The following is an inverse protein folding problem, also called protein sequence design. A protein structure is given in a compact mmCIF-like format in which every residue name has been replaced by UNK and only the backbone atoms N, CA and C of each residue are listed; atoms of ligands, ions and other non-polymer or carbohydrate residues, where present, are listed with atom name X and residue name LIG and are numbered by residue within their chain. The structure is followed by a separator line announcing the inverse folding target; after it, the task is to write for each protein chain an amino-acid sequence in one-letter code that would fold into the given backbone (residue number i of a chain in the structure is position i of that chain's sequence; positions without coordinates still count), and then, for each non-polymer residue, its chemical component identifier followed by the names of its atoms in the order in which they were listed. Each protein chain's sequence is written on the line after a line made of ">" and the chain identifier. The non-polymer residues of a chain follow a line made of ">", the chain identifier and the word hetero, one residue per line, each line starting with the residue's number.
data_IF_379410654378
#
_entry.id   IF_379410654378
#
_cell.length_a   1.000
_cell.length_b   1.000
_cell.length_c   1.000
_cell.angle_alpha   90.00
_cell.angle_beta   90.00
_cell.angle_gamma   90.00
#
_symmetry.space_group_name_H-M   'P 1'
#
loop_
_entity.id
_entity.type
_entity.pdbx_description
1 polymer ?
#
# COMPACT_ATOMS: atom_id res chain seq x y z
N UNK A 1 -13.71 7.62 10.88
CA UNK A 1 -12.31 7.31 11.78
C UNK A 1 -12.81 5.37 12.14
N UNK A 2 -13.87 4.94 12.36
CA UNK A 2 -13.97 3.98 12.49
C UNK A 2 -14.26 2.93 10.72
N UNK A 3 -14.75 3.69 10.07
CA UNK A 3 -14.89 3.51 8.59
C UNK A 3 -13.37 3.57 7.92
N UNK A 4 -12.73 4.27 8.81
CA UNK A 4 -10.73 4.43 8.33
C UNK A 4 -10.08 2.92 8.98
N UNK A 5 -10.63 2.79 9.97
CA UNK A 5 -9.99 1.71 10.60
C UNK A 5 -10.64 0.33 9.67
N UNK A 6 -11.56 0.62 9.85
CA UNK A 6 -12.41 -0.85 9.28
C UNK A 6 -11.47 -1.13 7.58
N UNK A 7 -11.02 -0.20 6.97
CA UNK A 7 -10.83 -0.06 5.55
C UNK A 7 -9.43 -1.10 5.57
N UNK A 8 -8.36 0.08 6.60
CA UNK A 8 -7.03 -0.66 6.93
C UNK A 8 -6.90 -2.06 7.16
N UNK A 9 -7.95 -2.89 8.59
CA UNK A 9 -7.85 -3.93 8.48
C UNK A 9 -8.00 -4.91 7.81
N UNK A 10 -9.21 -5.09 6.78
CA UNK A 10 -9.22 -5.50 5.61
C UNK A 10 -8.33 -5.65 4.26
N UNK A 11 -7.37 -4.44 4.36
CA UNK A 11 -6.45 -4.75 3.75
C UNK A 11 -5.02 -5.19 4.38
N UNK A 12 -4.86 -4.73 5.59
CA UNK A 12 -3.67 -6.14 6.10
C UNK A 12 -3.72 -6.94 5.86
N UNK A 13 -5.28 -7.99 6.33
CA UNK A 13 -5.37 -9.32 5.64
C UNK A 13 -5.40 -9.77 4.70
N UNK A 14 -5.72 -8.83 3.44
CA UNK A 14 -5.44 -9.07 1.96
C UNK A 14 -3.54 -9.21 1.46
N UNK A 15 -2.96 -8.14 2.27
CA UNK A 15 -1.59 -8.01 1.64
C UNK A 15 -0.62 -8.90 2.46
N UNK A 16 -0.77 -9.52 3.95
CA UNK A 16 -0.55 -10.62 4.39
C UNK A 16 -0.34 -11.96 3.70
N UNK A 17 -2.10 -12.26 3.26
CA UNK A 17 -2.74 -12.94 2.43
C UNK A 17 -1.66 -12.66 1.23
N UNK A 18 -1.81 -12.46 0.39
CA UNK A 18 -1.04 -12.06 -1.18
C UNK A 18 0.45 -12.29 -1.15
N UNK A 19 1.21 -11.92 0.47
CA UNK A 19 2.34 -11.93 0.12
C UNK A 19 2.48 -13.53 0.36
N UNK A 20 2.24 -14.34 1.51
CA UNK A 20 2.61 -15.25 1.68
C UNK A 20 2.08 -16.53 0.23
N UNK A 21 1.27 -16.19 -0.38
CA UNK A 21 1.14 -17.03 -1.52
C UNK A 21 2.56 -16.52 -2.91
N UNK A 22 2.70 -15.20 -2.76
CA UNK A 22 3.97 -14.81 -3.38
C UNK A 22 4.96 -15.60 -3.45
N UNK A 23 5.35 -15.38 -1.77
CA UNK A 23 6.24 -16.16 -1.06
C UNK A 23 6.07 -17.53 -1.73
N UNK A 24 6.00 -18.33 -1.17
CA UNK A 24 5.36 -19.78 -1.68
C UNK A 24 5.53 -19.85 -3.48
N UNK A 25 4.71 -19.02 -4.31
CA UNK A 25 4.97 -19.50 -5.56
C UNK A 25 6.48 -18.73 -6.33
N UNK A 26 7.21 -18.08 -5.51
CA UNK A 26 8.68 -17.67 -5.87
C UNK A 26 9.62 -19.00 -5.82
N UNK A 27 9.55 -19.90 -4.67
CA UNK A 27 10.26 -21.12 -5.14
C UNK A 27 9.98 -22.32 -5.90
N UNK A 28 8.67 -22.16 -6.73
CA UNK A 28 8.21 -23.01 -7.79
C UNK A 28 7.83 -22.12 -9.23
N UNK A 29 7.32 -21.08 -9.19
CA UNK A 29 7.36 -20.15 -10.41
C UNK A 29 7.54 -18.47 -10.43
N UNK A 30 8.75 -18.20 -10.67
CA UNK A 30 9.58 -17.09 -10.26
C UNK A 30 8.67 -16.03 -11.32
N UNK A 31 8.56 -16.19 -12.77
CA UNK A 31 7.79 -15.36 -13.62
C UNK A 31 6.62 -15.42 -12.80
N UNK A 32 5.93 -16.45 -12.23
CA UNK A 32 3.88 -15.86 -11.68
C UNK A 32 4.23 -15.40 -10.72
N UNK A 33 5.47 -15.60 -10.09
CA UNK A 33 5.82 -14.49 -8.99
C UNK A 33 5.67 -12.94 -9.13
N UNK A 34 6.83 -12.44 -10.38
CA UNK A 34 6.82 -11.40 -10.79
C UNK A 34 5.25 -10.89 -11.03
N UNK A 35 4.89 -11.51 -11.98
CA UNK A 35 3.31 -11.09 -12.59
C UNK A 35 2.51 -11.02 -10.79
N UNK A 36 2.52 -11.58 -9.88
CA UNK A 36 1.72 -11.38 -9.18
C UNK A 36 2.44 -10.39 -7.65
N UNK A 37 3.27 -10.25 -8.13
CA UNK A 37 4.37 -8.50 -7.39
C UNK A 37 4.13 -7.53 -7.66
N UNK A 38 3.46 -7.20 -9.76
CA UNK A 38 2.73 -6.63 -10.19
C UNK A 38 1.37 -6.19 -9.54
N UNK A 39 0.76 -7.47 -9.84
CA UNK A 39 -0.45 -6.93 -9.20
C UNK A 39 -0.90 -6.51 -7.67
N UNK A 40 0.23 -7.13 -6.89
CA UNK A 40 0.47 -6.33 -5.11
C UNK A 40 0.21 -5.36 -5.60
N UNK A 41 1.32 -4.87 -6.47
CA UNK A 41 1.66 -3.23 -6.42
C UNK A 41 0.22 -2.17 -7.19
N UNK A 42 -0.64 -2.70 -7.83
CA UNK A 42 -1.86 -2.07 -8.22
C UNK A 42 -2.86 -2.23 -7.13
N UNK A 43 -2.71 -3.27 -6.93
CA UNK A 43 -3.84 -3.57 -5.55
C UNK A 43 -3.46 -3.19 -3.61
N UNK A 44 -2.51 -2.47 -3.89
CA UNK A 44 -1.38 -1.99 -2.75
C UNK A 44 -2.17 -0.04 -3.53
N UNK A 45 -1.90 -0.12 -4.23
CA UNK A 45 -2.63 1.30 -5.04
C UNK A 45 -3.96 1.92 -4.85
N UNK A 46 -4.70 0.84 -4.84
CA UNK A 46 -5.82 0.48 -4.80
C UNK A 46 -6.39 0.79 -3.41
N UNK A 47 -5.97 -0.05 -2.60
CA UNK A 47 -5.61 0.26 -1.23
C UNK A 47 -5.88 1.56 -0.52
N UNK A 48 -4.89 2.37 -1.18
CA UNK A 48 -4.42 3.33 -0.42
C UNK A 48 -5.13 4.81 -1.21
N UNK A 49 -6.03 4.51 -2.13
CA UNK A 49 -7.05 5.46 -2.38
C UNK A 49 -8.55 4.98 -1.42
N UNK A 50 -8.74 3.93 -1.26
CA UNK A 50 -9.85 3.49 -0.72
C UNK A 50 -9.89 4.44 1.28
N UNK A 51 -8.18 4.45 1.39
CA UNK A 51 -8.00 4.88 2.65
C UNK A 51 -8.05 6.03 2.61
N UNK A 52 -7.64 6.72 1.55
CA UNK A 52 -7.72 7.96 1.61
C UNK A 52 -8.72 8.63 1.48
N UNK A 53 -10.00 8.02 0.85
CA UNK A 53 -11.19 8.29 0.81
C UNK A 53 -11.91 8.61 2.00
N UNK A 54 -11.80 7.15 2.76
CA UNK A 54 -11.99 7.67 3.98
C UNK A 54 -10.98 8.09 5.08
N UNK A 55 -10.39 8.59 5.17
CA UNK A 55 -9.15 9.61 5.71
C UNK A 55 -10.16 10.27 6.36
N UNK A 56 -9.65 10.79 7.77
CA UNK A 56 -10.13 11.98 8.53
C UNK A 56 -9.71 12.80 8.14
N UNK A 57 -9.67 13.96 8.47
CA UNK A 57 -9.18 15.41 7.82
C UNK A 57 -7.69 15.63 8.05
N UNK A 58 -7.32 15.12 9.28
CA UNK A 58 -6.30 14.88 10.25
C UNK A 58 -5.01 14.74 9.67
N UNK A 59 -5.48 13.16 8.47
CA UNK A 59 -4.02 12.47 7.93
C UNK A 59 -4.70 13.00 6.22
N UNK A 60 -5.87 13.12 5.85
CA UNK A 60 -6.47 12.59 4.35
C UNK A 60 -5.30 12.96 3.53
N UNK A 61 -4.53 14.24 3.83
CA UNK A 61 -3.16 14.81 2.77
C UNK A 61 -2.24 13.85 2.68
N UNK A 62 -1.81 13.18 3.67
CA UNK A 62 -0.81 11.62 4.39
C UNK A 62 -1.35 10.72 3.45
N UNK A 63 -2.66 10.36 3.51
CA UNK A 63 -3.29 8.91 2.87
C UNK A 63 -3.03 9.52 1.21
N UNK A 64 -3.19 10.58 0.89
CA UNK A 64 -3.50 10.79 -0.50
C UNK A 64 -2.44 10.93 -1.36
N UNK A 65 -1.74 11.70 -0.37
CA UNK A 65 -0.39 11.49 -1.17
C UNK A 65 0.45 10.15 -1.22
N UNK A 66 0.34 9.64 -0.42
CA UNK A 66 1.02 7.73 -0.59
C UNK A 66 0.42 7.18 -1.12
N UNK A 67 -0.75 7.54 -1.75
CA UNK A 67 -1.99 6.54 -2.81
C UNK A 67 -1.51 7.18 -4.25
N UNK A 68 -0.75 8.61 -4.45
CA UNK A 68 -0.59 9.41 -5.69
C UNK A 68 1.22 8.56 -5.91
N UNK A 69 1.95 8.63 -4.92
CA UNK A 69 3.37 7.88 -5.08
C UNK A 69 3.40 6.60 -5.12
N UNK A 70 1.79 5.40 -4.86
CA UNK A 70 1.63 4.04 -5.65
C UNK A 70 1.12 4.17 -6.47
N UNK A 71 0.33 4.92 -7.10
CA UNK A 71 0.08 4.61 -8.74
C UNK A 71 1.59 4.95 -9.49
N UNK A 72 1.95 6.09 -9.32
CA UNK A 72 3.55 6.08 -9.43
C UNK A 72 4.65 5.03 -9.74
N UNK A 73 3.88 4.24 -9.09
CA UNK A 73 4.92 3.06 -8.89
C UNK A 73 4.19 1.95 -10.23
N UNK A 74 2.81 2.10 -10.55
CA UNK A 74 2.38 0.80 -11.36
C UNK A 74 2.89 1.21 -12.59
N UNK A 75 4.00 -0.08 -12.63
CA UNK A 75 4.81 -0.04 -14.38
C UNK A 75 5.83 0.68 -13.99
N UNK A 76 6.49 1.44 -12.94
CA UNK A 76 7.42 1.84 -13.16
C UNK A 76 8.86 1.43 -13.18
N UNK A 77 10.07 2.03 -13.30
CA UNK A 77 11.26 1.43 -13.84
C UNK A 77 11.50 1.75 -11.95
N UNK A 78 12.33 0.70 -11.80
CA UNK A 78 13.46 0.65 -10.80
C UNK A 78 14.30 2.32 -10.08
N UNK A 79 14.56 2.94 -10.23
CA UNK A 79 15.05 4.13 -9.84
C UNK A 79 14.24 5.39 -9.36
N UNK A 80 12.37 4.90 -10.67
CA UNK A 80 11.43 5.77 -10.06
C UNK A 80 11.23 5.46 -8.77
N UNK A 81 10.47 3.80 -8.62
CA UNK A 81 10.40 2.88 -7.33
C UNK A 81 11.07 3.41 -6.19
N UNK A 82 12.28 3.71 -6.34
CA UNK A 82 13.65 3.81 -5.28
C UNK A 82 13.34 5.33 -4.40
N UNK A 83 13.05 6.52 -5.79
CA UNK A 83 12.52 7.73 -5.15
C UNK A 83 11.52 7.89 -4.51
N UNK A 84 9.90 7.05 -5.04
CA UNK A 84 9.00 7.45 -4.88
C UNK A 84 8.54 7.16 -3.08
N UNK A 85 9.41 5.62 -3.22
CA UNK A 85 9.57 4.90 -1.73
C UNK A 85 9.80 6.07 -0.53
N UNK A 86 11.86 6.76 -1.03
CA UNK A 86 11.87 8.06 -0.11
C UNK A 86 11.03 9.23 -0.08
N UNK A 87 10.00 9.53 -0.83
CA UNK A 87 9.17 10.72 -1.04
C UNK A 87 8.18 10.29 0.30
N UNK A 88 7.46 8.79 0.06
CA UNK A 88 6.56 8.26 0.77
C UNK A 88 6.88 8.15 1.93
N UNK A 89 8.10 8.05 2.94
CA UNK A 89 8.61 7.96 4.05
C UNK A 89 7.68 8.84 5.17
N UNK A 90 7.79 10.00 4.70
CA UNK A 90 7.25 11.03 5.78
C UNK A 90 5.75 10.83 6.18
N UNK A 91 5.08 11.04 4.81
CA UNK A 91 3.64 10.67 4.86
C UNK A 91 3.17 8.69 5.72
N UNK A 92 4.03 8.11 5.18
CA UNK A 92 3.61 6.78 5.72
C UNK A 92 3.63 6.86 7.44
N UNK A 93 4.81 7.39 7.83
CA UNK A 93 4.97 7.71 8.97
C UNK A 93 4.02 8.18 10.27
N UNK A 94 3.41 9.22 9.57
CA UNK A 94 2.39 9.77 10.01
C UNK A 94 1.03 8.97 9.84
N UNK A 95 0.53 8.42 9.12
CA UNK A 95 -0.21 7.54 8.92
C UNK A 95 -0.02 6.36 9.81
N UNK A 96 0.75 5.99 9.93
CA UNK A 96 1.39 4.27 10.92
C UNK A 96 0.72 5.13 12.18
N UNK A 97 1.87 6.30 12.68
CA UNK A 97 0.96 6.84 13.94
C UNK A 97 -0.16 6.85 14.20
N UNK A 98 -0.97 7.61 13.50
CA UNK A 98 -2.27 7.80 13.30
C UNK A 98 -2.98 6.45 13.52
N UNK A 99 -2.78 4.93 12.84
CA UNK A 99 -3.28 3.83 12.78
C UNK A 99 -3.41 3.39 14.50
N UNK A 100 -2.01 3.33 14.67
CA UNK A 100 -1.82 3.02 16.08
C UNK A 100 -2.53 3.56 17.71
N UNK A 101 -2.34 4.76 17.28
CA UNK A 101 -3.09 5.71 18.39
C UNK A 101 -4.86 5.71 18.26
N UNK A 102 -5.36 5.59 16.89
CA UNK A 102 -6.80 5.30 16.70
C UNK A 102 -7.51 3.91 16.29
N UNK A 103 -7.13 3.00 16.09
CA UNK A 103 -7.67 1.75 15.56
C UNK A 103 -7.93 0.15 16.11
#
# INVERSE_FOLDING_TARGET
>A
MAAYCDVHATYEERYQTSMSEAVERFEDDPLGAVAQGGTAVGDLANMWHELAAAAPEEIRADTERVAELMDAQVGAELPTVLQNYLMMQGPLQRVDAFIVENC
#
